data_IF_124273454552
#
_entry.id   IF_124273454552
#
_cell.length_a   1.000
_cell.length_b   1.000
_cell.length_c   1.000
_cell.angle_alpha   90.00
_cell.angle_beta   90.00
_cell.angle_gamma   90.00
#
_symmetry.space_group_name_H-M   'P 1'
#
loop_
_entity.id
_entity.type
_entity.pdbx_description
1 polymer ?
#
# COMPACT_ATOMS: atom_id res chain seq x y z
N UNK A 1 15.88 0.84 -10.17
CA UNK A 1 14.85 0.13 -9.30
C UNK A 1 14.35 -1.05 -9.72
N UNK A 2 14.43 -2.46 -8.70
CA UNK A 2 14.18 -3.68 -9.41
C UNK A 2 12.66 -3.49 -8.20
N UNK A 3 11.35 -3.74 -9.42
CA UNK A 3 10.36 -3.98 -8.60
C UNK A 3 9.88 -5.63 -9.17
N UNK A 4 9.46 -6.33 -7.50
CA UNK A 4 9.06 -7.60 -7.56
C UNK A 4 7.39 -7.99 -8.29
N UNK A 5 7.60 -8.20 -9.21
CA UNK A 5 6.22 -8.72 -10.36
C UNK A 5 5.52 -9.57 -9.15
N UNK A 6 5.31 -10.20 -8.46
CA UNK A 6 4.32 -11.26 -7.97
C UNK A 6 3.66 -10.57 -6.20
N UNK A 7 4.23 -8.89 -6.31
CA UNK A 7 3.12 -7.88 -5.49
C UNK A 7 1.75 -8.40 -6.09
N UNK A 8 1.01 -8.87 -5.29
CA UNK A 8 -0.53 -8.51 -5.28
C UNK A 8 -0.79 -7.03 -5.13
N UNK A 9 -0.57 -6.09 -5.84
CA UNK A 9 -1.29 -4.81 -5.75
C UNK A 9 -2.62 -4.28 -5.05
N UNK A 10 -2.90 -3.64 -4.24
CA UNK A 10 -4.33 -3.79 -3.78
C UNK A 10 -5.02 -2.34 -3.88
N UNK A 11 -4.33 -1.25 -3.76
CA UNK A 11 -4.34 0.07 -4.07
C UNK A 11 -2.99 0.85 -4.78
N UNK A 12 -3.54 1.72 -5.98
CA UNK A 12 -2.71 2.45 -6.81
C UNK A 12 -2.72 4.22 -5.90
N UNK A 13 -1.92 4.83 -6.47
CA UNK A 13 -2.54 5.85 -6.40
C UNK A 13 -1.61 6.92 -8.19
N UNK A 14 -2.30 7.90 -8.13
CA UNK A 14 -2.15 8.68 -9.72
C UNK A 14 -1.59 10.25 -8.78
N UNK A 15 -0.22 10.15 -9.25
CA UNK A 15 0.70 11.42 -8.75
C UNK A 15 0.03 12.41 -10.18
N UNK A 16 -0.27 13.77 -9.48
CA UNK A 16 -0.13 14.83 -10.38
C UNK A 16 1.15 15.57 -10.60
N UNK A 17 0.96 16.37 -11.92
CA UNK A 17 2.21 17.20 -11.89
C UNK A 17 3.08 18.22 -10.93
N UNK A 18 1.62 18.82 -9.89
CA UNK A 18 1.34 20.11 -9.40
C UNK A 18 2.32 20.49 -8.71
N UNK A 19 3.02 19.56 -7.68
CA UNK A 19 4.74 19.96 -7.17
C UNK A 19 5.73 19.49 -7.69
N UNK A 20 5.96 18.56 -8.38
CA UNK A 20 6.94 18.14 -9.57
C UNK A 20 6.31 17.51 -10.90
N UNK A 21 6.16 18.50 -12.17
CA UNK A 21 5.94 17.91 -13.52
C UNK A 21 6.44 17.03 -13.98
N UNK A 22 8.04 16.32 -13.36
CA UNK A 22 8.55 15.40 -13.84
C UNK A 22 7.80 13.78 -13.61
N UNK A 23 6.71 13.98 -12.52
CA UNK A 23 5.91 13.01 -12.05
C UNK A 23 4.47 12.60 -12.57
N UNK A 24 3.97 13.74 -13.58
CA UNK A 24 2.75 13.95 -13.73
C UNK A 24 1.77 12.20 -14.25
N UNK A 25 1.04 11.47 -13.76
CA UNK A 25 0.71 10.56 -14.34
C UNK A 25 1.23 9.36 -14.04
N UNK A 26 1.88 9.42 -12.61
CA UNK A 26 2.48 8.16 -12.73
C UNK A 26 2.09 7.44 -11.35
N UNK A 27 1.53 6.21 -12.07
CA UNK A 27 0.39 5.54 -11.43
C UNK A 27 1.50 4.38 -10.55
N UNK A 28 1.63 4.95 -9.16
CA UNK A 28 2.18 3.58 -8.34
C UNK A 28 1.41 3.37 -7.46
N UNK A 29 1.80 2.29 -7.37
CA UNK A 29 1.50 1.00 -5.78
C UNK A 29 1.70 1.57 -4.46
N UNK A 30 0.74 1.97 -3.52
CA UNK A 30 0.83 2.47 -2.34
C UNK A 30 0.01 0.97 -1.35
N UNK A 31 -0.66 0.16 -1.66
CA UNK A 31 -0.85 -1.05 -0.82
C UNK A 31 -0.63 -2.14 -1.56
N UNK A 32 -0.08 -3.06 -1.44
CA UNK A 32 0.22 -4.29 -2.08
C UNK A 32 0.55 -5.19 -0.74
N UNK A 33 0.60 -6.72 -1.04
CA UNK A 33 0.65 -7.86 -0.19
C UNK A 33 1.50 -9.18 -1.02
N UNK A 34 1.81 -9.87 0.00
CA UNK A 34 2.51 -10.93 -1.56
C UNK A 34 2.74 -11.94 0.02
N UNK A 35 3.56 -13.31 -0.44
CA UNK A 35 3.92 -14.37 0.30
C UNK A 35 5.16 -14.19 0.48
N UNK A 36 6.31 -14.46 1.37
CA UNK A 36 7.65 -14.61 1.46
C UNK A 36 8.59 -16.07 1.91
N UNK A 37 7.71 -17.29 1.32
CA UNK A 37 7.69 -18.27 2.04
C UNK A 37 6.57 -19.03 2.94
N UNK A 38 6.40 -19.45 3.78
CA UNK A 38 5.37 -19.48 4.99
C UNK A 38 4.63 -17.47 5.45
N UNK A 39 5.51 -17.09 5.25
CA UNK A 39 5.00 -15.81 6.00
C UNK A 39 4.02 -14.89 4.71
N UNK A 40 3.76 -14.19 5.71
CA UNK A 40 2.68 -12.90 4.55
C UNK A 40 3.59 -11.86 5.07
N UNK A 41 3.57 -11.11 3.83
CA UNK A 41 3.79 -9.62 3.80
C UNK A 41 2.97 -8.77 3.15
N UNK A 42 2.29 -7.65 4.22
CA UNK A 42 1.37 -6.44 4.03
C UNK A 42 2.39 -5.25 4.00
N UNK A 43 1.79 -4.31 3.21
CA UNK A 43 2.94 -2.88 2.68
C UNK A 43 1.53 -2.08 2.67
N UNK A 44 1.97 -0.93 2.93
CA UNK A 44 1.00 0.28 3.31
C UNK A 44 1.62 1.35 3.50
N UNK A 45 1.82 2.41 1.84
CA UNK A 45 2.62 3.63 2.01
C UNK A 45 1.80 4.84 3.07
N UNK A 46 0.83 4.34 3.01
CA UNK A 46 -0.68 5.63 3.55
C UNK A 46 -0.10 5.62 5.21
N UNK A 47 -0.38 6.76 6.02
CA UNK A 47 0.17 6.69 7.17
C UNK A 47 0.98 7.78 7.56
N UNK A 48 1.19 8.80 6.88
CA UNK A 48 2.09 9.93 6.94
C UNK A 48 1.74 10.80 8.60
N UNK A 49 0.46 11.14 8.76
CA UNK A 49 -0.45 11.67 10.09
C UNK A 49 -0.99 10.80 10.77
N UNK A 50 -1.06 10.27 11.90
CA UNK A 50 -2.68 9.66 12.53
C UNK A 50 -4.10 10.82 12.12
N UNK A 51 -4.11 11.86 11.28
CA UNK A 51 -5.51 12.37 10.47
C UNK A 51 -5.56 11.48 9.40
N UNK A 52 -5.11 10.46 9.38
CA UNK A 52 -5.09 9.27 7.85
C UNK A 52 -5.91 8.91 8.26
N UNK A 53 -6.53 8.57 9.88
CA UNK A 53 -7.45 7.43 10.44
C UNK A 53 -8.79 8.07 10.17
N UNK A 54 -9.03 9.00 9.80
CA UNK A 54 -10.60 9.86 9.78
C UNK A 54 -10.85 9.63 8.25
N UNK A 55 -10.21 9.17 7.15
CA UNK A 55 -10.52 8.08 6.49
C UNK A 55 -10.91 6.59 6.61
N UNK A 56 -12.35 6.48 6.54
CA UNK A 56 -12.27 4.72 7.04
C UNK A 56 -11.57 4.35 6.40
N UNK A 57 -11.49 4.01 4.68
CA UNK A 57 -10.93 3.00 4.24
C UNK A 57 -9.70 2.65 4.16
N UNK A 58 -8.66 4.39 4.30
CA UNK A 58 -7.43 3.82 4.91
C UNK A 58 -7.78 3.03 6.55
N UNK A 59 -8.35 3.26 7.01
CA UNK A 59 -8.29 2.52 8.34
C UNK A 59 -8.90 1.34 8.13
N UNK A 60 -9.47 0.98 7.11
CA UNK A 60 -9.73 -0.50 7.04
C UNK A 60 -9.29 -1.29 6.39
N UNK A 61 -8.31 -0.45 5.21
CA UNK A 61 -7.34 -1.34 4.74
C UNK A 61 -6.27 -1.59 5.67
N UNK A 62 -5.68 -0.78 6.44
CA UNK A 62 -4.62 -1.21 7.27
C UNK A 62 -4.99 -2.53 8.74
N UNK A 63 -6.10 -2.26 8.83
CA UNK A 63 -6.28 -3.21 9.96
C UNK A 63 -6.86 -4.63 8.89
N UNK A 64 -7.39 -4.41 8.29
CA UNK A 64 -7.43 -5.89 7.03
C UNK A 64 -6.24 -6.46 6.90
N UNK A 65 -5.06 -5.96 6.48
CA UNK A 65 -4.06 -6.06 5.89
C UNK A 65 -2.99 -6.56 7.33
N UNK A 66 -2.59 -5.60 8.07
CA UNK A 66 -2.20 -6.14 9.57
C UNK A 66 -2.80 -7.61 10.06
N UNK A 67 -4.48 -7.92 10.26
CA UNK A 67 -4.84 -9.36 10.18
C UNK A 67 -4.66 -10.35 9.50
N UNK A 68 -4.19 -10.28 8.35
CA UNK A 68 -4.39 -11.12 7.30
C UNK A 68 -2.94 -11.46 7.38
N UNK A 69 -1.60 -10.46 7.48
CA UNK A 69 -0.35 -10.64 8.02
C UNK A 69 -0.02 -11.60 9.15
N UNK A 70 -0.84 -11.35 10.20
CA UNK A 70 -0.70 -12.10 11.61
C UNK A 70 -1.91 -13.66 12.09
N UNK A 71 -2.56 -13.85 10.61
CA UNK A 71 -3.21 -14.62 11.22
C UNK A 71 -2.27 -15.79 11.37
N UNK A 72 -2.93 -16.81 11.73
CA UNK A 72 -1.84 -18.21 11.63
C UNK A 72 -2.32 -19.31 10.69
N UNK A 73 -1.83 -20.17 10.31
CA UNK A 73 -2.44 -21.12 9.20
C UNK A 73 -3.50 -22.09 9.51
#
# INVERSE_FOLDING_TARGET
MHVDPSNEVLATTTFTGEHAPWIDGVVMPVVWKRRHGAGRVFHCTLGHSVKEFDVPEMATILRRGMNWAAREE
#
